data_IF_182248970106
#
_entry.id   IF_182248970106
#
_cell.length_a   1.000
_cell.length_b   1.000
_cell.length_c   1.000
_cell.angle_alpha   90.00
_cell.angle_beta   90.00
_cell.angle_gamma   90.00
#
_symmetry.space_group_name_H-M   'P 1'
#
loop_
_entity.id
_entity.type
_entity.pdbx_description
1 polymer ?
#
# COMPACT_ATOMS: atom_id res chain seq x y z
N UNK A 1 36.85 -30.20 2.50
CA UNK A 1 35.26 -29.74 1.81
C UNK A 1 34.87 -28.78 2.81
N UNK A 2 35.19 -27.69 2.94
CA UNK A 2 34.28 -26.45 4.31
C UNK A 2 34.58 -25.68 3.85
N UNK A 3 35.40 -24.98 2.68
CA UNK A 3 35.68 -23.73 2.22
C UNK A 3 34.22 -23.42 1.00
N UNK A 4 34.37 -24.51 0.01
CA UNK A 4 33.27 -24.49 -1.06
C UNK A 4 32.08 -24.54 -0.87
N UNK A 5 31.40 -24.59 0.34
CA UNK A 5 30.77 -25.12 0.73
C UNK A 5 29.74 -23.43 1.27
N UNK A 6 30.93 -23.20 2.58
CA UNK A 6 30.46 -22.01 2.96
C UNK A 6 30.69 -21.00 1.89
N UNK A 7 31.47 -20.99 0.89
CA UNK A 7 31.81 -20.08 -0.04
C UNK A 7 29.94 -19.58 -0.61
N UNK A 8 29.32 -20.78 -0.64
CA UNK A 8 27.58 -20.91 -1.76
C UNK A 8 26.84 -20.75 -0.37
N UNK A 9 27.12 -21.22 0.79
CA UNK A 9 25.93 -21.16 1.83
C UNK A 9 25.68 -19.32 2.23
N UNK A 10 26.84 -19.66 2.88
CA UNK A 10 26.65 -17.47 3.22
C UNK A 10 25.81 -17.02 2.40
N UNK A 11 26.14 -16.63 0.81
CA UNK A 11 25.60 -15.35 -0.22
C UNK A 11 24.05 -16.00 -0.40
N UNK A 12 23.63 -17.07 -0.46
CA UNK A 12 22.35 -17.82 -0.65
C UNK A 12 21.57 -17.53 0.79
N UNK A 13 22.27 -17.47 1.82
CA UNK A 13 21.83 -16.86 3.40
C UNK A 13 21.39 -15.45 3.52
N UNK A 14 22.32 -14.79 2.77
CA UNK A 14 22.06 -13.12 2.63
C UNK A 14 20.54 -12.76 1.40
N UNK A 15 20.99 -13.66 0.03
CA UNK A 15 19.85 -13.36 -0.48
C UNK A 15 18.49 -13.59 -0.17
N UNK A 16 18.30 -14.91 0.87
CA UNK A 16 17.21 -15.50 1.05
C UNK A 16 16.94 -14.17 2.29
N UNK A 17 18.02 -13.56 3.31
CA UNK A 17 17.59 -12.84 4.55
C UNK A 17 17.01 -11.61 3.66
N UNK A 18 17.59 -10.92 2.38
CA UNK A 18 17.26 -9.74 2.11
C UNK A 18 15.86 -9.74 1.30
N UNK A 19 15.92 -11.24 0.30
CA UNK A 19 13.95 -11.34 -0.09
C UNK A 19 12.93 -11.32 1.39
N UNK A 20 13.97 -11.93 2.44
CA UNK A 20 12.57 -11.66 3.45
C UNK A 20 12.40 -10.50 3.83
N UNK A 21 13.49 -9.58 4.28
CA UNK A 21 13.12 -8.48 4.91
C UNK A 21 12.43 -7.54 3.27
N UNK A 22 12.41 -8.05 2.60
CA UNK A 22 11.96 -7.10 1.31
C UNK A 22 10.59 -7.20 1.12
N UNK A 23 9.49 -9.26 1.22
CA UNK A 23 8.56 -9.14 1.12
C UNK A 23 8.00 -8.23 2.47
N UNK A 24 8.64 -8.21 3.69
CA UNK A 24 8.78 -7.53 5.10
C UNK A 24 7.91 -6.21 4.72
N UNK A 25 8.71 -5.44 4.27
CA UNK A 25 8.33 -4.19 3.72
C UNK A 25 7.14 -4.06 2.44
N UNK A 26 7.22 -4.91 1.68
CA UNK A 26 6.39 -4.95 0.50
C UNK A 26 4.88 -5.09 1.24
N UNK A 27 4.87 -6.11 1.79
CA UNK A 27 3.93 -5.94 2.71
C UNK A 27 2.96 -5.37 3.82
N UNK A 28 4.27 -4.98 4.70
CA UNK A 28 3.55 -3.76 5.66
C UNK A 28 3.20 -1.93 4.64
N UNK A 29 4.12 -2.39 3.47
CA UNK A 29 3.32 -1.07 2.86
C UNK A 29 2.10 -1.57 2.34
N UNK A 30 1.71 -2.55 1.48
CA UNK A 30 0.45 -2.73 0.99
C UNK A 30 -0.81 -2.95 1.94
N UNK A 31 -0.58 -2.86 3.41
CA UNK A 31 -1.43 -2.99 4.30
C UNK A 31 -1.99 -2.23 4.78
N UNK A 32 -1.04 -0.99 4.86
CA UNK A 32 -0.93 0.74 4.96
C UNK A 32 -1.68 1.41 3.98
N UNK A 33 -1.30 0.67 2.36
CA UNK A 33 -1.98 1.55 1.59
C UNK A 33 -3.31 0.94 1.35
N UNK A 34 -4.07 -0.41 1.94
CA UNK A 34 -5.26 -0.82 1.84
C UNK A 34 -5.95 -0.59 3.30
N UNK A 35 -5.46 -0.24 4.12
CA UNK A 35 -6.08 0.67 5.90
C UNK A 35 -6.37 1.92 5.22
N UNK A 36 -5.70 2.51 4.62
CA UNK A 36 -5.76 3.87 4.15
C UNK A 36 -6.90 4.21 2.72
N UNK A 37 -6.92 3.06 2.28
CA UNK A 37 -8.15 2.92 1.06
C UNK A 37 -9.56 2.59 1.78
N UNK A 38 -9.14 1.81 3.19
CA UNK A 38 -10.88 1.49 3.50
C UNK A 38 -11.25 2.85 4.27
N UNK A 39 -10.07 3.06 4.83
CA UNK A 39 -11.05 4.80 5.78
C UNK A 39 -11.25 6.05 4.29
N UNK A 40 -10.34 5.88 3.48
CA UNK A 40 -10.91 6.88 2.16
C UNK A 40 -12.34 6.37 2.09
N UNK A 41 -12.28 4.60 1.71
CA UNK A 41 -13.63 4.31 0.98
C UNK A 41 -14.71 5.05 1.76
N UNK A 42 -14.87 4.48 3.49
CA UNK A 42 -16.18 4.82 4.11
C UNK A 42 -16.20 6.10 4.56
N UNK A 43 -15.22 7.05 4.36
CA UNK A 43 -15.48 8.53 4.32
C UNK A 43 -15.74 9.40 3.02
N UNK A 44 -15.65 8.82 1.63
CA UNK A 44 -16.14 9.40 0.88
C UNK A 44 -17.81 8.42 0.57
N UNK A 45 -18.25 6.65 1.10
CA UNK A 45 -19.30 6.45 0.87
C UNK A 45 -20.21 7.59 1.93
N UNK A 46 -20.02 7.84 2.98
CA UNK A 46 -20.69 9.00 3.85
C UNK A 46 -21.02 10.07 3.11
N UNK A 47 -20.28 10.54 1.56
CA UNK A 47 -20.53 11.62 1.48
C UNK A 47 -19.53 12.87 1.77
N UNK A 48 -18.62 12.88 2.30
CA UNK A 48 -17.70 13.43 2.74
C UNK A 48 -16.84 14.28 1.60
N UNK A 49 -16.62 15.35 1.77
CA UNK A 49 -16.08 16.39 0.53
C UNK A 49 -14.43 15.63 0.44
N UNK A 50 -14.25 15.87 -1.07
CA UNK A 50 -13.10 15.21 -1.17
C UNK A 50 -11.98 15.69 -0.83
N UNK A 51 -11.66 16.70 -0.37
CA UNK A 51 -10.54 16.92 0.57
C UNK A 51 -10.54 16.64 1.93
N UNK A 52 -11.99 16.63 2.55
CA UNK A 52 -11.81 15.86 3.84
C UNK A 52 -11.13 14.21 4.07
N UNK A 53 -11.57 13.83 2.35
CA UNK A 53 -11.55 11.89 2.04
C UNK A 53 -9.73 11.91 1.68
N UNK A 54 -9.34 12.69 1.21
CA UNK A 54 -7.77 12.99 0.44
C UNK A 54 -7.17 12.94 2.35
N UNK A 55 -7.25 13.97 3.15
CA UNK A 55 -6.86 14.30 4.36
C UNK A 55 -6.95 12.50 5.38
N UNK A 56 -7.87 12.53 5.32
CA UNK A 56 -8.09 10.93 5.66
C UNK A 56 -7.43 10.11 5.31
N UNK A 57 -7.17 9.60 4.03
CA UNK A 57 -6.02 9.26 3.42
C UNK A 57 -4.72 9.46 3.65
N UNK A 58 -4.25 10.48 3.89
CA UNK A 58 -2.98 10.75 3.63
C UNK A 58 -2.70 10.81 5.11
N UNK A 59 -3.04 10.59 6.31
CA UNK A 59 -3.06 10.18 7.32
C UNK A 59 -2.48 8.67 7.85
N UNK A 60 -2.99 7.72 7.27
CA UNK A 60 -2.68 6.47 7.74
C UNK A 60 -1.92 5.73 6.19
N UNK A 61 -1.99 6.73 5.31
CA UNK A 61 -1.55 6.26 3.79
C UNK A 61 0.60 6.56 3.97
N UNK A 62 1.21 5.81 3.30
CA UNK A 62 2.43 5.85 3.72
C UNK A 62 3.15 6.93 2.43
N UNK A 63 4.14 7.76 3.43
CA UNK A 63 4.86 8.29 2.59
C UNK A 63 4.66 8.91 0.97
N UNK A 64 4.69 10.00 0.35
CA UNK A 64 4.83 9.74 -1.19
C UNK A 64 3.71 9.10 -1.88
N UNK A 65 3.07 8.69 -0.91
CA UNK A 65 1.49 7.82 -1.52
C UNK A 65 0.57 8.40 -2.61
N UNK A 66 0.21 8.17 -3.62
CA UNK A 66 -0.71 8.49 -4.14
C UNK A 66 -1.86 8.28 -4.45
N UNK A 67 -3.51 9.08 -4.31
CA UNK A 67 -4.64 8.48 -3.81
C UNK A 67 -5.12 9.39 -5.04
N UNK A 68 -6.48 7.93 -5.51
CA UNK A 68 -7.52 8.14 -6.47
C UNK A 68 -8.60 7.39 -5.73
N UNK A 69 -9.99 8.39 -6.10
CA UNK A 69 -11.56 8.18 -6.08
C UNK A 69 -11.65 7.87 -6.96
N UNK A 70 -12.65 6.63 -7.29
CA UNK A 70 -13.41 6.65 -8.54
C UNK A 70 -14.98 6.26 -7.64
N UNK A 71 -15.93 7.26 -8.07
CA UNK A 71 -17.35 7.24 -7.33
C UNK A 71 -18.10 6.56 -8.73
N UNK A 72 -18.84 5.35 -8.29
CA UNK A 72 -20.22 4.98 -8.93
C UNK A 72 -21.47 4.97 -8.16
N UNK A 73 -22.67 5.07 -8.66
CA UNK A 73 -24.01 5.07 -8.39
C UNK A 73 -23.97 4.60 -6.77
N UNK A 74 -23.90 3.00 -6.69
CA UNK A 74 -23.83 2.73 -5.71
C UNK A 74 -22.74 2.38 -4.46
N UNK A 75 -21.47 2.80 -5.27
CA UNK A 75 -20.69 2.44 -4.43
C UNK A 75 -19.00 3.34 -4.65
N UNK A 76 -18.24 3.85 -3.74
CA UNK A 76 -16.95 4.12 -4.34
C UNK A 76 -15.85 3.61 -3.89
N UNK A 77 -15.29 3.02 -5.13
CA UNK A 77 -13.54 2.52 -5.14
C UNK A 77 -12.42 3.74 -4.30
N UNK A 78 -11.25 3.99 -3.67
CA UNK A 78 -10.47 4.19 -3.15
C UNK A 78 -9.20 3.33 -3.34
N UNK A 79 -8.55 3.96 -4.35
CA UNK A 79 -7.17 3.23 -4.50
C UNK A 79 -5.61 4.36 -4.10
N UNK A 80 -4.52 3.54 -3.19
CA UNK A 80 -3.52 3.79 -2.45
C UNK A 80 -2.40 3.27 -3.68
N UNK A 81 -1.25 4.13 -3.82
CA UNK A 81 -0.25 2.94 -4.71
C UNK A 81 1.12 4.33 -3.61
N UNK A 82 1.70 3.44 -3.48
CA UNK A 82 3.02 3.74 -3.18
C UNK A 82 4.52 3.61 -4.19
N UNK A 83 5.47 3.96 -4.41
CA UNK A 83 6.42 3.73 -4.45
C UNK A 83 7.88 3.39 -3.58
N UNK A 84 8.37 1.81 -3.16
CA UNK A 84 9.22 1.84 -1.95
C UNK A 84 10.37 0.97 -2.65
N UNK A 85 11.15 1.41 -1.95
CA UNK A 85 12.16 1.00 -2.18
C UNK A 85 12.68 0.10 -1.06
N UNK A 86 12.67 -1.60 -0.79
CA UNK A 86 12.63 -2.81 -0.17
C UNK A 86 13.63 -2.94 0.74
N UNK A 87 14.66 -2.84 -0.06
CA UNK A 87 15.89 -3.15 0.00
C UNK A 87 16.81 -1.30 0.46
N UNK A 88 16.70 -0.90 0.49
CA UNK A 88 17.53 0.85 1.04
C UNK A 88 18.32 0.93 -0.16
N UNK A 89 19.82 0.95 0.43
CA UNK A 89 20.58 1.18 -0.81
C UNK A 89 20.03 0.28 -2.19
N UNK A 90 19.63 -0.46 -2.43
CA UNK A 90 19.75 -1.14 -3.42
C UNK A 90 19.17 -0.48 -4.51
N UNK A 91 19.22 0.17 -5.41
CA UNK A 91 18.13 0.70 -6.97
C UNK A 91 16.92 -0.33 -7.11
N UNK A 92 16.50 -1.03 -6.67
CA UNK A 92 15.39 -1.99 -6.44
C UNK A 92 13.94 -0.61 -6.16
N UNK A 93 12.86 -0.37 -6.91
CA UNK A 93 12.27 0.04 -6.81
C UNK A 93 10.59 -0.33 -6.94
N UNK A 94 9.76 -0.51 -6.43
CA UNK A 94 8.13 -1.53 -6.39
C UNK A 94 7.14 -0.41 -6.05
N UNK A 95 6.48 -0.42 -6.78
CA UNK A 95 5.37 0.47 -6.96
C UNK A 95 4.34 -0.85 -6.14
N UNK A 96 3.51 -0.50 -4.59
CA UNK A 96 2.49 -1.10 -4.02
C UNK A 96 1.31 -0.82 -4.14
N UNK A 97 0.12 -1.26 -4.33
CA UNK A 97 -1.13 -0.63 -4.66
C UNK A 97 -1.92 -1.49 -3.93
N UNK A 98 -3.36 -0.46 -3.44
CA UNK A 98 -4.34 -1.45 -2.65
C UNK A 98 -5.64 -0.50 -2.69
N UNK A 99 -6.37 -1.49 -2.93
CA UNK A 99 -7.64 -0.43 -3.08
C UNK A 99 -8.82 -1.20 -2.09
N UNK A 100 -9.88 -0.29 -1.60
CA UNK A 100 -11.25 -0.63 -0.88
C UNK A 100 -12.49 0.16 -1.33
N UNK A 101 -13.01 -0.46 -1.59
CA UNK A 101 -14.83 -0.23 -2.11
C UNK A 101 -15.74 -0.16 -1.14
N UNK A 102 -16.12 0.74 -1.10
CA UNK A 102 -17.76 0.96 0.10
C UNK A 102 -19.16 0.74 -0.32
N UNK A 103 -20.10 0.75 -0.13
CA UNK A 103 -21.69 0.96 -0.87
C UNK A 103 -21.72 2.62 0.03
N UNK A 104 -22.21 3.28 -0.93
CA UNK A 104 -22.73 4.88 -0.80
C UNK A 104 -23.86 4.66 0.09
N UNK A 105 -24.04 5.88 1.25
CA UNK A 105 -25.02 5.60 2.33
C UNK A 105 -26.77 6.55 1.67
N UNK A 106 -27.22 5.34 1.22
CA UNK A 106 -29.04 6.19 0.61
C UNK A 106 -29.23 7.54 1.38
N UNK A 107 -29.19 8.49 0.15
CA UNK A 107 -29.11 9.58 1.18
C UNK A 107 -28.20 11.09 0.24
N UNK A 108 -27.01 10.04 0.05
CA UNK A 108 -26.15 10.99 -0.07
C UNK A 108 -25.98 12.24 -1.49
N UNK A 109 -27.25 12.07 -2.12
CA UNK A 109 -27.09 12.75 -3.49
C UNK A 109 -27.38 14.26 -3.31
N UNK A 110 -25.84 15.02 -3.32
CA UNK A 110 -26.17 16.52 -3.71
C UNK A 110 -25.46 16.58 -5.15
#
# INVERSE_FOLDING_TARGET
>A
MVTAETAVVLPVLLLVLAGAVAAVTVVGAHLRCLDAAREGARAAARGDDPAAVTAVVERAAPEGATTSVATDDEAVRVTVSVRVQPLGPVPLAVTVSAAAVALREPGGAG
#
